data_IF_490696440055
#
_entry.id   IF_490696440055
#
_cell.length_a   1.000
_cell.length_b   1.000
_cell.length_c   1.000
_cell.angle_alpha   90.00
_cell.angle_beta   90.00
_cell.angle_gamma   90.00
#
_symmetry.space_group_name_H-M   'P 1'
#
loop_
_entity.id
_entity.type
_entity.pdbx_description
1 polymer ?
#
# COMPACT_ATOMS: atom_id res chain seq x y z
N UNK A 1 0.14 -1.22 -0.21
CA UNK A 1 0.11 -0.67 -1.77
C UNK A 1 0.49 0.89 -1.44
N UNK A 2 1.26 1.19 -2.83
CA UNK A 2 1.81 2.62 -2.84
C UNK A 2 1.61 3.38 -3.83
N UNK A 3 1.49 5.16 -3.14
CA UNK A 3 1.12 5.55 -4.61
C UNK A 3 1.38 6.61 -3.74
N UNK A 4 1.44 7.87 -4.85
CA UNK A 4 1.98 9.54 -4.42
C UNK A 4 0.65 10.55 -4.47
N UNK A 5 0.52 11.33 -3.14
CA UNK A 5 -0.66 11.70 -3.18
C UNK A 5 -0.29 13.57 -3.41
N UNK A 6 -1.18 14.49 -4.09
CA UNK A 6 -0.56 15.63 -3.89
C UNK A 6 -2.14 16.20 -4.10
N UNK A 7 -2.59 16.19 -2.70
CA UNK A 7 -3.69 16.91 -2.26
C UNK A 7 -4.98 15.84 -2.24
N UNK A 8 -6.04 16.08 -3.42
CA UNK A 8 -7.22 15.34 -3.53
C UNK A 8 -6.26 13.84 -5.02
N UNK A 9 -5.31 14.56 -5.65
CA UNK A 9 -5.03 13.80 -6.72
C UNK A 9 -4.11 12.50 -6.30
N UNK A 10 -4.39 11.58 -6.67
CA UNK A 10 -3.50 10.17 -6.28
C UNK A 10 -2.89 9.70 -7.90
N UNK A 11 -1.52 9.36 -7.42
CA UNK A 11 -0.62 8.86 -8.76
C UNK A 11 -1.24 7.31 -9.12
N UNK A 12 -0.82 6.74 -10.39
CA UNK A 12 -0.55 5.27 -10.44
C UNK A 12 -0.02 4.86 -9.66
N UNK A 13 -0.98 3.81 -8.61
CA UNK A 13 -0.45 2.88 -7.65
C UNK A 13 0.12 1.88 -7.76
N UNK A 14 1.60 1.29 -7.16
CA UNK A 14 2.26 -0.24 -6.89
C UNK A 14 1.96 -0.82 -6.27
N UNK A 15 2.23 -1.90 -6.45
CA UNK A 15 2.43 -3.00 -4.97
C UNK A 15 3.57 -3.71 -4.88
N UNK A 16 3.76 -4.16 -3.00
CA UNK A 16 4.86 -5.15 -2.64
C UNK A 16 3.97 -5.47 -1.85
N UNK A 17 4.83 -6.44 -1.25
CA UNK A 17 4.48 -7.79 -0.15
C UNK A 17 5.22 -7.71 0.15
N UNK A 18 4.71 -7.63 1.76
CA UNK A 18 5.97 -7.80 2.85
C UNK A 18 5.79 -8.97 4.05
N UNK A 19 6.80 -9.94 4.53
CA UNK A 19 6.36 -10.30 5.41
C UNK A 19 6.93 -10.08 6.87
N UNK A 20 5.79 -9.90 7.63
CA UNK A 20 5.77 -9.52 9.01
C UNK A 20 6.24 -10.39 9.69
N UNK A 21 6.07 -11.55 9.91
CA UNK A 21 5.90 -12.45 10.64
C UNK A 21 7.41 -13.10 10.75
N UNK A 22 8.60 -13.68 12.16
CA UNK A 22 9.56 -13.77 12.26
C UNK A 22 10.20 -15.41 11.86
N UNK A 23 9.12 -15.88 11.63
CA UNK A 23 9.29 -17.56 11.12
C UNK A 23 9.48 -17.86 10.00
N UNK A 24 9.47 -18.90 9.35
CA UNK A 24 8.84 -19.46 8.07
C UNK A 24 7.60 -20.37 8.67
N UNK A 25 6.78 -19.80 7.19
CA UNK A 25 5.36 -20.42 7.18
C UNK A 25 4.62 -19.23 8.10
N UNK A 26 4.88 -18.32 8.19
CA UNK A 26 4.20 -16.82 8.77
C UNK A 26 4.14 -17.50 10.29
N UNK A 27 4.87 -17.68 11.05
CA UNK A 27 4.95 -18.36 12.49
C UNK A 27 5.70 -17.48 13.25
N UNK A 28 5.46 -17.39 14.66
CA UNK A 28 6.31 -16.09 15.32
C UNK A 28 5.80 -14.72 15.60
N UNK A 29 6.74 -14.04 16.23
CA UNK A 29 5.76 -12.26 16.36
C UNK A 29 5.70 -11.38 15.48
N UNK A 30 5.06 -10.47 15.12
CA UNK A 30 5.40 -9.99 14.17
C UNK A 30 6.64 -9.11 14.40
N UNK A 31 7.16 -8.35 13.18
CA UNK A 31 8.71 -7.85 13.14
C UNK A 31 8.02 -6.42 12.32
N UNK A 32 9.15 -5.40 12.13
CA UNK A 32 9.04 -4.43 10.79
C UNK A 32 8.34 -5.10 9.38
N UNK A 33 9.13 -6.28 9.39
CA UNK A 33 9.46 -7.10 7.63
C UNK A 33 10.43 -7.74 7.74
N UNK A 34 10.49 -8.62 7.24
CA UNK A 34 11.97 -9.56 7.45
C UNK A 34 11.75 -10.18 5.48
N UNK A 35 11.80 -9.44 4.60
CA UNK A 35 11.45 -8.85 3.55
C UNK A 35 10.42 -8.70 2.69
N UNK A 36 10.68 -8.50 1.56
CA UNK A 36 9.20 -8.28 0.63
C UNK A 36 9.44 -8.63 -0.72
N UNK A 37 8.78 -8.53 -1.75
CA UNK A 37 8.60 -8.54 -3.28
C UNK A 37 7.86 -7.98 -4.03
N UNK A 38 8.04 -7.73 -5.19
CA UNK A 38 6.95 -6.63 -6.22
C UNK A 38 7.36 -7.03 -7.88
N UNK A 39 6.15 -6.97 -8.14
CA UNK A 39 4.86 -6.51 -7.77
C UNK A 39 4.20 -8.45 -7.13
N UNK A 40 3.41 -8.37 -6.60
CA UNK A 40 2.80 -9.56 -5.91
C UNK A 40 2.08 -10.46 -7.09
N UNK A 41 2.15 -11.72 -6.97
CA UNK A 41 0.98 -12.58 -8.19
C UNK A 41 -0.26 -12.00 -8.27
N UNK A 42 -1.15 -11.53 -7.01
CA UNK A 42 -2.12 -11.69 -6.84
C UNK A 42 -2.52 -9.95 -7.22
N UNK A 43 -1.42 -9.34 -8.06
CA UNK A 43 -1.80 -7.75 -8.30
C UNK A 43 -2.53 -8.08 -9.39
N UNK A 44 -3.54 -7.54 -9.54
CA UNK A 44 -4.09 -7.57 -11.04
C UNK A 44 -4.74 -5.82 -11.64
N UNK A 45 -5.32 -5.69 -12.44
CA UNK A 45 -5.56 -4.52 -13.11
C UNK A 45 -6.72 -4.43 -11.58
N UNK A 46 -8.02 -5.11 -11.79
CA UNK A 46 -9.08 -5.33 -11.13
C UNK A 46 -8.98 -4.47 -9.55
N UNK A 47 -7.86 -5.51 -9.09
CA UNK A 47 -7.70 -4.96 -7.99
C UNK A 47 -7.24 -3.60 -7.53
N UNK A 48 -6.28 -3.40 -8.70
CA UNK A 48 -5.72 -1.97 -8.39
C UNK A 48 -6.87 -0.76 -8.74
N UNK A 49 -7.42 -1.30 -9.75
CA UNK A 49 -8.82 -0.08 -9.79
C UNK A 49 -10.16 -0.43 -8.15
N UNK A 50 -10.13 -1.63 -7.99
CA UNK A 50 -11.00 -1.38 -7.02
C UNK A 50 -10.31 -0.63 -5.82
N UNK A 51 -9.39 -1.07 -5.45
CA UNK A 51 -8.37 0.22 -4.36
C UNK A 51 -8.03 1.04 -4.59
N UNK A 52 -8.56 1.59 -6.02
CA UNK A 52 -7.57 3.47 -6.30
C UNK A 52 -9.78 3.75 -6.12
N UNK A 53 -10.60 3.03 -6.44
CA UNK A 53 -11.69 4.01 -6.09
C UNK A 53 -12.39 3.79 -4.67
N UNK A 54 -12.30 2.83 -4.16
CA UNK A 54 -12.59 2.56 -2.48
C UNK A 54 -12.11 2.66 -1.16
N UNK A 55 -10.39 2.82 -1.63
CA UNK A 55 -9.43 3.43 -0.81
C UNK A 55 -8.92 4.66 -0.84
N UNK A 56 -8.35 4.76 -2.20
CA UNK A 56 -7.13 5.40 -1.84
C UNK A 56 -7.54 6.96 -2.68
N UNK A 57 -8.74 7.41 -3.11
CA UNK A 57 -9.03 8.57 -3.79
C UNK A 57 -10.20 9.22 -2.72
N UNK A 58 -10.78 8.25 -2.16
CA UNK A 58 -12.19 8.40 -1.11
C UNK A 58 -11.05 9.00 0.41
N UNK A 59 -9.79 8.62 0.58
CA UNK A 59 -8.78 8.99 1.77
C UNK A 59 -8.57 10.35 1.13
N UNK A 60 -7.54 10.59 -0.07
CA UNK A 60 -7.57 11.72 -0.40
C UNK A 60 -8.24 12.67 -0.32
N UNK A 61 -9.59 12.52 -1.06
CA UNK A 61 -10.40 13.83 -0.40
C UNK A 61 -10.96 14.00 0.89
N UNK A 62 -10.74 12.91 1.55
CA UNK A 62 -11.19 12.83 3.08
C UNK A 62 -10.08 13.76 3.60
N UNK A 63 -9.03 13.64 3.25
CA UNK A 63 -7.70 14.58 4.10
C UNK A 63 -8.05 15.75 3.19
N UNK A 64 -8.09 16.63 2.45
CA UNK A 64 -8.19 17.45 1.87
C UNK A 64 -9.68 18.52 2.62
N UNK A 65 -10.49 17.67 2.66
CA UNK A 65 -12.02 18.04 3.49
C UNK A 65 -11.62 18.57 4.82
N UNK A 66 -10.66 17.62 5.82
CA UNK A 66 -10.45 18.41 6.86
C UNK A 66 -9.30 18.42 7.16
N UNK A 67 -8.87 19.69 5.84
CA UNK A 67 -7.77 20.61 5.68
C UNK A 67 -6.51 20.29 6.39
N UNK A 68 -6.67 18.46 5.81
CA UNK A 68 -5.18 18.10 6.50
C UNK A 68 -4.78 17.27 5.16
N UNK A 69 -4.57 18.42 4.05
CA UNK A 69 -4.18 17.79 2.91
C UNK A 69 -2.97 17.13 2.64
N UNK A 70 -2.69 16.03 2.42
CA UNK A 70 -1.34 14.95 2.49
C UNK A 70 -0.37 15.21 1.09
N UNK A 71 1.06 15.53 1.49
CA UNK A 71 1.83 15.22 -0.17
C UNK A 71 2.63 14.39 -0.12
N UNK A 72 3.00 13.57 -0.10
CA UNK A 72 4.16 12.51 -0.77
C UNK A 72 3.63 11.17 -0.91
N UNK A 73 4.69 10.70 -0.75
CA UNK A 73 4.52 9.19 -0.09
C UNK A 73 3.90 8.45 0.72
N UNK A 74 2.15 7.43 -0.22
CA UNK A 74 0.96 7.55 0.94
C UNK A 74 1.66 6.00 0.68
N UNK A 75 1.04 5.22 1.83
CA UNK A 75 1.20 3.87 2.04
C UNK A 75 -0.22 3.37 2.58
N UNK A 76 -0.56 2.42 1.53
CA UNK A 76 -2.28 1.73 2.09
C UNK A 76 -1.36 0.05 2.56
N UNK A 77 -1.57 -0.66 3.74
CA UNK A 77 -1.80 -1.62 4.14
C UNK A 77 -3.08 -2.13 4.42
N UNK A 78 -3.71 -3.22 3.46
CA UNK A 78 -4.61 -3.72 3.38
C UNK A 78 -4.71 -5.11 3.15
N UNK A 79 -5.61 -6.09 3.10
CA UNK A 79 -5.90 -7.52 2.81
C UNK A 79 -6.79 -6.90 1.81
N UNK A 80 -7.14 -8.45 0.65
CA UNK A 80 -7.92 -8.52 0.21
C UNK A 80 -8.70 -10.06 0.33
N UNK A 81 -10.16 -10.16 0.59
CA UNK A 81 -10.75 -11.29 0.99
C UNK A 81 -12.09 -11.93 0.25
N UNK A 82 -12.20 -12.97 -0.24
CA UNK A 82 -13.03 -13.43 -1.25
C UNK A 82 -14.38 -13.31 -0.44
N UNK A 83 -14.85 -13.16 0.64
CA UNK A 83 -16.11 -13.01 1.36
C UNK A 83 -16.23 -11.63 2.08
N UNK A 84 -15.32 -10.58 1.39
CA UNK A 84 -15.53 -9.38 2.41
C UNK A 84 -14.89 -8.02 1.51
N UNK A 85 -15.48 -6.79 1.44
CA UNK A 85 -14.69 -5.95 1.02
C UNK A 85 -13.04 -5.83 1.17
N UNK A 86 -12.19 -5.29 0.74
CA UNK A 86 -11.36 -4.87 0.39
C UNK A 86 -10.73 -4.46 1.94
N UNK A 87 -10.28 -4.76 3.14
CA UNK A 87 -9.92 -3.61 3.62
C UNK A 87 -8.78 -3.30 4.50
N UNK A 88 -8.35 -1.65 4.78
CA UNK A 88 -7.35 -1.74 5.38
C UNK A 88 -7.05 -1.74 6.53
N UNK A 89 -5.68 -2.37 7.18
CA UNK A 89 -5.42 -2.64 8.30
C UNK A 89 -4.89 -1.18 8.94
N UNK A 90 -3.64 -0.05 8.04
CA UNK A 90 -3.36 1.12 8.48
C UNK A 90 -2.61 1.82 7.06
N UNK A 91 -2.77 2.66 7.63
CA UNK A 91 -1.72 3.84 6.95
C UNK A 91 -0.68 4.11 6.97
N UNK A 92 0.30 4.35 6.40
CA UNK A 92 1.83 4.90 6.30
C UNK A 92 1.96 6.54 5.75
N UNK A 93 2.58 7.39 6.32
CA UNK A 93 3.04 8.49 5.44
C UNK A 93 4.42 8.73 5.08
N UNK A 94 5.21 7.39 4.54
CA UNK A 94 6.27 7.62 4.42
C UNK A 94 6.59 5.75 3.86
N UNK A 95 7.72 6.26 3.10
CA UNK A 95 8.27 4.42 2.18
C UNK A 95 8.27 3.72 3.27
N UNK A 96 7.52 2.50 2.97
CA UNK A 96 7.54 1.09 4.20
C UNK A 96 9.63 0.90 3.84
N UNK A 97 9.41 -0.07 5.08
CA UNK A 97 10.92 -0.76 4.97
C UNK A 97 10.31 -2.12 5.35
N UNK A 98 10.66 -3.88 4.81
CA UNK A 98 11.77 -3.49 3.62
C UNK A 98 11.33 -3.16 2.04
N UNK A 99 9.97 -3.14 1.71
CA UNK A 99 9.28 -2.26 0.61
C UNK A 99 10.18 -1.37 -0.19
N UNK A 100 10.58 -0.44 -0.02
CA UNK A 100 11.23 0.20 -0.50
C UNK A 100 12.26 -0.56 -1.19
N UNK A 101 13.13 -0.86 -0.67
CA UNK A 101 14.25 -2.06 -1.63
C UNK A 101 13.82 -2.36 -2.82
N UNK A 102 12.70 -2.72 -2.90
CA UNK A 102 12.05 -3.67 -4.05
C UNK A 102 11.11 -2.65 -4.89
N UNK A 103 10.50 -1.90 -4.42
CA UNK A 103 10.06 -0.69 -5.21
C UNK A 103 11.59 0.11 -6.25
N UNK A 104 11.76 1.07 -4.91
CA UNK A 104 12.80 1.85 -5.74
C UNK A 104 13.78 1.46 -7.23
N UNK A 105 13.91 0.13 -7.00
CA UNK A 105 15.09 -0.11 -8.18
C UNK A 105 13.99 -0.38 -9.58
N UNK A 106 12.77 -0.79 -9.05
CA UNK A 106 11.04 -0.12 -10.65
C UNK A 106 11.23 1.09 -10.99
N UNK A 107 11.47 1.96 -10.12
CA UNK A 107 11.36 3.47 -10.62
C UNK A 107 12.01 4.06 -11.33
N UNK A 108 12.82 3.23 -12.67
CA UNK A 108 13.54 3.50 -13.38
C UNK A 108 12.98 4.28 -14.45
N UNK A 109 13.33 5.10 -15.42
CA UNK A 109 13.07 5.82 -16.35
C UNK A 109 12.79 5.23 -17.68
#
# INVERSE_FOLDING_TARGET
MFAFLDGETVSTEIAACDYKRIGEGDTGLNTGGVGAYAPPEFWTSELADRIRAEILEPTARALVAEDSAFFGHFVCGAYDHQYWPTRVFEFNCRLGDPECQVLMPKLKK
#
